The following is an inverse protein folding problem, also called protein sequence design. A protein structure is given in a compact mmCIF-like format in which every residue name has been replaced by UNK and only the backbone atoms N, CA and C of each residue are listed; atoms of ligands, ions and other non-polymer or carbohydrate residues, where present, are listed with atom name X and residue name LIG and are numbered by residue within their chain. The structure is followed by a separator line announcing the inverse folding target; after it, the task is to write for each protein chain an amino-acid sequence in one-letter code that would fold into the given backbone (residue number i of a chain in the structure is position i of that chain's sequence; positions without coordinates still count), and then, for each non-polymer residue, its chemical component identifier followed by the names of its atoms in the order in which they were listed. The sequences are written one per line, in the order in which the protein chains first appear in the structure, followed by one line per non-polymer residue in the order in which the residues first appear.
data_IF_440075059387
#
_entry.id   IF_440075059387
#
_cell.length_a   1.000
_cell.length_b   1.000
_cell.length_c   1.000
_cell.angle_alpha   90.00
_cell.angle_beta   90.00
_cell.angle_gamma   90.00
#
_symmetry.space_group_name_H-M   'P 1'
#
loop_
_entity.id
_entity.type
_entity.pdbx_description
1 polymer ?
#
# COMPACT_ATOMS: atom_id res chain seq x y z
N UNK A 1 16.89 3.88 11.52
CA UNK A 1 15.75 2.44 12.22
C UNK A 1 14.28 3.40 12.90
N UNK A 2 13.32 3.21 11.75
CA UNK A 2 12.39 3.28 12.30
C UNK A 2 11.48 2.71 13.58
N UNK A 3 11.35 3.26 14.64
CA UNK A 3 10.91 2.37 15.67
C UNK A 3 10.06 1.83 15.93
N UNK A 4 8.89 1.83 14.80
CA UNK A 4 7.50 1.38 14.91
C UNK A 4 7.20 0.68 13.59
N UNK A 5 7.96 0.42 12.63
CA UNK A 5 7.82 -0.72 11.07
C UNK A 5 9.31 -1.03 11.37
N UNK A 6 9.77 -2.32 11.31
CA UNK A 6 11.10 -3.06 10.83
C UNK A 6 10.84 -3.09 9.25
N UNK A 7 10.07 -1.93 8.38
CA UNK A 7 9.77 -1.89 6.99
C UNK A 7 10.18 -0.32 5.98
N UNK A 8 10.69 -0.33 5.51
CA UNK A 8 11.40 0.38 4.74
C UNK A 8 10.61 0.99 4.03
N UNK A 9 9.48 2.01 4.90
CA UNK A 9 9.58 3.41 4.68
C UNK A 9 10.85 4.58 4.56
N UNK A 10 11.46 4.49 5.16
CA UNK A 10 12.97 5.22 5.43
C UNK A 10 14.12 4.54 3.81
N UNK A 11 14.04 3.32 3.62
CA UNK A 11 14.60 2.88 2.43
C UNK A 11 14.12 3.07 1.09
N UNK A 12 12.50 3.21 1.32
CA UNK A 12 12.33 3.95 -0.54
C UNK A 12 12.59 4.98 -0.49
N UNK A 13 12.54 6.04 0.48
CA UNK A 13 13.03 7.66 0.61
C UNK A 13 14.06 7.53 0.14
N UNK A 14 15.10 7.08 0.61
CA UNK A 14 16.66 7.18 0.21
C UNK A 14 17.08 6.68 -1.45
N UNK A 15 16.08 5.76 -2.14
CA UNK A 15 16.09 5.30 -3.85
C UNK A 15 14.98 5.46 -4.21
N UNK A 16 14.11 6.24 -4.10
CA UNK A 16 13.09 6.16 -5.06
C UNK A 16 11.93 7.52 -4.33
N UNK A 17 12.17 8.58 -5.39
CA UNK A 17 11.37 10.06 -4.35
C UNK A 17 10.08 9.50 -4.80
N UNK A 18 9.27 9.52 -3.14
CA UNK A 18 8.04 9.74 -3.08
C UNK A 18 7.46 10.71 -2.66
N UNK A 19 6.15 10.55 -3.78
CA UNK A 19 5.00 11.98 -3.03
C UNK A 19 4.13 11.50 -1.86
N UNK A 20 3.33 10.30 -2.14
CA UNK A 20 2.57 9.68 -1.20
C UNK A 20 3.08 8.53 -0.33
N UNK A 21 2.28 8.25 0.66
CA UNK A 21 2.59 6.97 1.42
C UNK A 21 1.08 6.45 1.53
N UNK A 22 0.69 5.65 1.03
CA UNK A 22 -1.01 5.04 0.81
C UNK A 22 -0.68 3.78 1.34
N UNK A 23 -1.40 3.85 2.98
CA UNK A 23 -1.61 3.48 3.96
C UNK A 23 -3.20 2.57 4.49
N UNK A 24 -2.94 1.39 5.12
CA UNK A 24 -4.29 0.78 5.50
C UNK A 24 -4.77 1.44 7.31
N UNK A 25 -6.14 2.05 7.21
CA UNK A 25 -6.69 2.32 8.62
C UNK A 25 -6.15 1.44 9.70
N UNK A 26 -5.42 0.68 9.41
CA UNK A 26 -4.84 0.18 10.56
C UNK A 26 -3.61 1.08 11.21
N UNK A 27 -3.01 1.67 10.21
CA UNK A 27 -1.93 2.97 10.25
C UNK A 27 -2.65 3.75 10.67
N UNK A 28 -3.47 4.52 11.10
CA UNK A 28 -4.07 5.52 11.27
C UNK A 28 -3.79 6.01 12.79
N UNK A 29 -2.39 6.73 12.77
CA UNK A 29 -1.74 6.29 14.16
C UNK A 29 -1.10 8.06 13.93
N UNK A 30 -1.45 9.23 15.52
CA UNK A 30 -0.37 10.01 14.75
C UNK A 30 1.27 10.23 14.40
N UNK A 31 1.55 9.61 15.21
CA UNK A 31 3.30 8.90 15.42
C UNK A 31 3.56 8.37 13.76
N UNK A 32 2.79 7.76 13.11
CA UNK A 32 2.86 7.16 11.70
C UNK A 32 2.97 8.38 10.72
N UNK A 33 1.63 8.89 10.86
CA UNK A 33 1.36 10.59 10.37
C UNK A 33 2.74 11.13 10.26
N UNK A 34 3.16 11.39 11.84
CA UNK A 34 4.55 12.57 12.02
C UNK A 34 5.52 11.90 11.43
N UNK A 35 5.70 10.30 11.10
CA UNK A 35 6.89 9.87 10.47
C UNK A 35 6.90 10.34 9.02
N UNK A 36 5.79 10.09 8.49
CA UNK A 36 5.77 10.26 6.72
C UNK A 36 6.32 11.78 6.58
N UNK A 37 5.37 12.61 7.15
CA UNK A 37 5.04 13.86 6.98
C UNK A 37 6.91 14.75 7.29
N UNK A 38 7.62 13.88 8.13
CA UNK A 38 9.20 14.00 8.61
C UNK A 38 10.55 13.83 7.42
N UNK A 39 9.51 12.71 6.64
CA UNK A 39 10.64 12.30 5.26
C UNK A 39 9.99 13.36 3.91
N UNK A 40 9.40 14.22 4.26
CA UNK A 40 8.48 15.25 3.23
C UNK A 40 7.02 14.36 2.05
N UNK A 41 6.89 13.28 2.85
CA UNK A 41 5.44 12.63 1.84
C UNK A 41 4.88 13.34 2.62
N UNK A 42 3.51 13.21 1.96
CA UNK A 42 1.83 13.23 2.42
C UNK A 42 1.22 11.42 2.94
N UNK A 43 0.76 11.73 4.15
CA UNK A 43 0.56 10.01 4.32
C UNK A 43 -1.19 10.41 3.78
N UNK A 44 -1.45 9.09 3.21
CA UNK A 44 -2.66 9.28 2.87
C UNK A 44 -3.53 7.57 3.27
N UNK A 45 -4.33 8.23 4.43
CA UNK A 45 -4.44 6.85 5.31
C UNK A 45 -6.25 6.97 5.55
N UNK A 46 -6.78 6.07 5.67
CA UNK A 46 -8.43 5.68 6.10
C UNK A 46 -8.38 5.69 7.22
N UNK A 47 -9.65 6.66 7.55
CA UNK A 47 -10.18 7.18 8.88
C UNK A 47 -10.70 5.88 10.19
N UNK A 48 -9.65 5.29 10.70
CA UNK A 48 -10.22 3.87 11.39
C UNK A 48 -10.89 4.80 12.40
N UNK A 49 -12.48 4.23 12.78
CA UNK A 49 -13.22 4.79 13.60
C UNK A 49 -13.22 3.91 14.96
N UNK A 50 -12.60 2.79 14.83
CA UNK A 50 -12.52 1.68 15.63
C UNK A 50 -13.59 1.40 16.68
N UNK A 51 -14.21 2.34 17.82
CA UNK A 51 -15.13 1.58 18.53
C UNK A 51 -16.31 2.93 18.48
N UNK A 52 -16.02 4.17 17.98
CA UNK A 52 -16.65 5.35 17.80
C UNK A 52 -17.66 5.05 16.61
N UNK A 53 -18.81 5.04 17.19
CA UNK A 53 -19.93 4.59 16.36
C UNK A 53 -20.40 6.20 15.72
N UNK A 54 -20.53 7.05 16.13
CA UNK A 54 -21.16 8.70 16.15
C UNK A 54 -19.87 8.80 14.71
N UNK A 55 -18.35 9.41 15.08
CA UNK A 55 -17.53 8.99 13.51
C UNK A 55 -18.06 8.11 12.79
N UNK A 56 -18.54 7.15 13.09
CA UNK A 56 -18.56 6.05 12.12
C UNK A 56 -19.82 6.50 10.82
N UNK A 57 -21.18 6.64 11.71
CA UNK A 57 -22.21 6.93 10.99
C UNK A 57 -21.88 8.22 10.72
N UNK A 58 -21.15 9.53 10.51
CA UNK A 58 -20.77 10.91 9.94
C UNK A 58 -20.11 9.85 8.81
N UNK A 59 -18.87 9.46 8.79
CA UNK A 59 -18.21 9.12 7.58
C UNK A 59 -19.01 8.38 6.82
N UNK A 60 -20.46 7.24 7.25
CA UNK A 60 -21.01 6.82 5.85
C UNK A 60 -21.69 7.82 5.20
N UNK A 61 -22.19 8.90 6.49
CA UNK A 61 -23.36 9.87 5.65
C UNK A 61 -22.71 10.90 4.45
N UNK A 62 -21.48 11.57 5.20
CA UNK A 62 -20.74 11.98 3.99
C UNK A 62 -20.38 11.53 2.96
N UNK A 63 -19.59 9.91 2.78
CA UNK A 63 -19.29 9.35 1.65
C UNK A 63 -20.95 8.98 0.56
N UNK A 64 -21.96 9.10 1.48
CA UNK A 64 -23.52 8.84 0.53
C UNK A 64 -23.34 10.32 -0.09
N UNK A 65 -23.16 11.21 0.89
CA UNK A 65 -23.28 12.78 0.01
C UNK A 65 -22.52 12.97 -0.97
N UNK A 66 -21.27 12.29 -1.00
CA UNK A 66 -20.17 12.65 -2.06
C UNK A 66 -20.61 11.75 -3.01
N UNK A 67 -20.95 10.31 -2.90
CA UNK A 67 -21.77 9.52 -3.80
C UNK A 67 -22.76 10.51 -4.95
N UNK A 68 -23.84 10.64 -4.19
CA UNK A 68 -24.86 11.45 -4.53
C UNK A 68 -24.79 12.87 -5.89
N UNK A 69 -23.50 13.57 -5.01
CA UNK A 69 -23.29 14.62 -5.53
C UNK A 69 -22.27 14.30 -6.68
N UNK A 70 -21.58 13.36 -7.04
CA UNK A 70 -21.08 12.40 -8.64
C UNK A 70 -19.25 13.04 -8.41
N UNK A 71 -19.07 13.59 -7.17
CA UNK A 71 -17.74 13.86 -6.48
C UNK A 71 -16.95 12.98 -6.61
N UNK A 72 -15.55 12.68 -6.47
CA UNK A 72 -14.72 11.51 -6.05
C UNK A 72 -13.79 12.67 -5.66
N UNK A 73 -13.17 12.16 -4.62
CA UNK A 73 -12.11 13.23 -3.48
C UNK A 73 -10.82 12.59 -4.48
N UNK A 74 -10.38 13.82 -4.87
CA UNK A 74 -8.84 13.61 -5.00
C UNK A 74 -7.81 12.40 -4.39
N UNK A 75 -7.66 12.75 -2.92
CA UNK A 75 -7.19 11.66 -2.11
C UNK A 75 -7.76 10.50 -1.97
N UNK A 76 -9.45 10.15 -2.01
CA UNK A 76 -10.13 8.87 -2.39
C UNK A 76 -9.67 8.37 -3.67
N UNK A 77 -9.53 8.78 -4.54
CA UNK A 77 -8.92 8.36 -5.60
C UNK A 77 -7.54 8.51 -6.23
N UNK A 78 -6.74 8.69 -4.97
CA UNK A 78 -4.73 8.22 -5.20
C UNK A 78 -5.14 6.84 -4.11
N UNK A 79 -6.08 6.66 -2.84
CA UNK A 79 -6.34 5.87 -1.93
C UNK A 79 -6.42 4.57 -2.63
N UNK A 80 -7.36 4.86 -3.76
CA UNK A 80 -8.11 3.59 -4.27
C UNK A 80 -6.59 2.87 -5.54
N UNK A 81 -5.59 3.73 -5.53
CA UNK A 81 -4.31 2.58 -6.48
C UNK A 81 -3.75 1.89 -5.60
N UNK A 82 -3.98 2.08 -3.93
CA UNK A 82 -3.45 1.05 -3.03
C UNK A 82 -3.96 -0.26 -3.80
N UNK A 83 -5.22 -0.58 -4.28
CA UNK A 83 -5.27 -2.17 -4.31
C UNK A 83 -4.46 -2.47 -5.81
N UNK A 84 -3.61 -2.00 -6.43
CA UNK A 84 -2.86 -2.28 -7.24
C UNK A 84 -1.49 -2.73 -6.57
N UNK A 85 -1.37 -2.48 -4.98
CA UNK A 85 -0.15 -3.77 -4.66
C UNK A 85 -1.13 -5.11 -4.16
N UNK A 86 -2.07 -5.18 -3.72
CA UNK A 86 -2.96 -6.23 -3.42
C UNK A 86 -3.02 -7.35 -4.35
N UNK A 87 -3.12 -6.46 -6.04
CA UNK A 87 -3.39 -7.46 -7.16
C UNK A 87 -2.09 -7.58 -7.28
N UNK A 88 -0.96 -7.20 -7.20
CA UNK A 88 0.54 -7.60 -7.45
C UNK A 88 0.43 -8.97 -6.83
N UNK A 89 0.91 -8.47 -5.55
CA UNK A 89 0.86 -9.30 -4.22
C UNK A 89 0.13 -10.89 -4.91
N UNK A 90 -1.19 -10.29 -4.89
CA UNK A 90 -1.56 -11.96 -5.72
C UNK A 90 -1.37 -12.79 -6.71
N UNK A 91 -0.89 -11.89 -7.84
CA UNK A 91 -0.40 -12.46 -9.38
C UNK A 91 1.18 -12.82 -8.77
N UNK A 92 1.53 -12.67 -7.69
CA UNK A 92 3.25 -12.86 -7.28
C UNK A 92 2.70 -14.36 -6.26
N UNK A 93 1.80 -14.31 -5.95
CA UNK A 93 1.72 -15.29 -5.02
C UNK A 93 0.98 -16.53 -5.98
N UNK A 94 0.02 -16.11 -7.18
CA UNK A 94 -0.61 -17.19 -7.95
C UNK A 94 -0.06 -17.54 -9.19
N UNK A 95 0.53 -16.44 -9.47
CA UNK A 95 1.51 -17.00 -10.93
C UNK A 95 2.52 -16.92 -10.88
N UNK A 96 3.70 -16.68 -9.88
CA UNK A 96 5.11 -16.65 -9.75
C UNK A 96 5.47 -17.06 -9.03
N UNK A 97 4.99 -18.13 -8.28
CA UNK A 97 5.18 -18.83 -7.33
C UNK A 97 5.86 -18.73 -5.86
N UNK A 98 5.18 -17.62 -5.74
CA UNK A 98 5.06 -16.94 -3.92
C UNK A 98 4.26 -17.26 -3.09
N UNK A 99 3.34 -18.52 -3.61
CA UNK A 99 2.09 -19.23 -2.47
C UNK A 99 3.39 -20.42 -2.41
N UNK A 100 4.29 -21.26 -2.92
CA UNK A 100 4.75 -22.37 -2.96
C UNK A 100 6.24 -22.37 -2.88
N UNK A 101 6.77 -21.71 -1.51
CA UNK A 101 8.30 -21.04 -1.34
C UNK A 101 9.08 -22.41 -0.88
N UNK A 102 9.57 -23.50 -1.78
CA UNK A 102 10.00 -25.05 -1.23
C UNK A 102 11.67 -25.07 -0.44
N UNK A 103 12.43 -23.35 -0.43
CA UNK A 103 13.46 -23.11 0.04
C UNK A 103 12.94 -22.92 1.23
N UNK A 104 14.15 -23.17 2.74
CA UNK A 104 14.15 -22.64 4.05
C UNK A 104 15.83 -21.81 4.64
N UNK A 105 15.17 -20.71 4.85
CA UNK A 105 16.56 -19.88 5.20
C UNK A 105 15.94 -18.47 4.88
N UNK A 106 16.52 -17.32 5.38
CA UNK A 106 16.00 -16.23 4.65
C UNK A 106 16.57 -15.84 3.76
N UNK A 107 17.95 -15.78 3.42
CA UNK A 107 18.23 -15.77 1.88
C UNK A 107 17.43 -16.35 0.67
N UNK A 108 17.65 -17.54 0.84
CA UNK A 108 17.23 -18.59 -0.25
C UNK A 108 15.40 -18.32 -0.43
N UNK A 109 14.48 -17.68 0.69
CA UNK A 109 13.35 -17.03 0.36
C UNK A 109 13.33 -15.84 -0.08
N UNK A 110 14.03 -15.03 0.20
CA UNK A 110 14.41 -13.56 -0.45
C UNK A 110 14.57 -14.30 -2.09
N UNK A 111 15.57 -14.43 -2.10
CA UNK A 111 16.22 -15.01 -3.88
C UNK A 111 14.81 -15.42 -4.43
N UNK A 112 14.16 -16.59 -3.79
CA UNK A 112 13.29 -17.27 -4.50
C UNK A 112 11.90 -16.17 -5.19
N UNK A 113 11.47 -15.20 -3.95
CA UNK A 113 10.58 -14.39 -4.51
C UNK A 113 10.99 -13.14 -4.90
N UNK A 114 12.56 -12.59 -5.16
CA UNK A 114 12.71 -11.91 -5.74
C UNK A 114 12.84 -12.26 -7.23
N UNK A 115 12.81 -13.49 -7.76
CA UNK A 115 12.92 -13.97 -9.57
C UNK A 115 11.68 -14.06 -9.50
N UNK A 116 10.49 -14.33 -8.80
CA UNK A 116 9.07 -13.61 -8.57
C UNK A 116 9.02 -12.32 -9.09
N UNK A 117 9.12 -11.63 -8.62
CA UNK A 117 9.09 -10.17 -8.77
C UNK A 117 10.25 -9.52 -10.04
N UNK A 118 11.35 -10.29 -10.01
CA UNK A 118 11.38 -9.99 -11.69
C UNK A 118 10.83 -10.39 -12.98
N UNK A 119 10.13 -11.77 -12.96
CA UNK A 119 9.39 -12.69 -13.65
C UNK A 119 7.85 -11.58 -13.92
N UNK A 120 7.34 -11.06 -13.06
CA UNK A 120 6.11 -10.35 -13.18
C UNK A 120 6.29 -9.11 -13.63
N UNK A 121 7.76 -8.61 -13.43
CA UNK A 121 7.84 -6.95 -14.12
C UNK A 121 8.00 -7.57 -15.22
N UNK A 122 9.06 -8.59 -15.84
CA UNK A 122 9.33 -8.69 -17.27
C UNK A 122 7.92 -9.19 -18.23
N UNK A 123 6.64 -9.94 -17.38
CA UNK A 123 5.63 -10.23 -17.76
C UNK A 123 4.33 -9.03 -17.81
N UNK A 124 4.84 -7.33 -17.58
CA UNK A 124 3.92 -6.52 -17.34
C UNK A 124 4.75 -5.35 -18.51
N UNK A 125 6.11 -5.71 -18.48
CA UNK A 125 6.72 -4.82 -19.71
C UNK A 125 6.51 -5.48 -21.08
N UNK A 126 6.52 -6.60 -21.10
CA UNK A 126 6.23 -7.43 -22.07
C UNK A 126 4.73 -6.77 -22.81
N UNK A 127 3.69 -6.82 -21.89
CA UNK A 127 2.22 -6.60 -21.97
C UNK A 127 2.01 -4.97 -22.50
N UNK A 128 2.96 -4.43 -22.41
CA UNK A 128 2.84 -2.57 -22.91
C UNK A 128 3.53 -2.45 -23.97
N UNK A 129 4.35 -3.47 -24.46
CA UNK A 129 5.12 -3.83 -26.05
C UNK A 129 4.16 -3.98 -27.07
N UNK A 130 2.96 -5.03 -26.75
CA UNK A 130 2.61 -5.74 -27.45
C UNK A 130 0.73 -5.11 -27.29
#
# INVERSE_FOLDING_TARGET
MCPLCDVPLCETHQRVTNLYDLMDAAYDVSEIKAHSESLGHVPIIDINPRRDTALKKELQEEAQRQYRAGFVCPTDQRYHTRSTVERVNGRLKDEFGGRMVRVRGHAKVACHLMFGIVALTADQLMRFVT
#
